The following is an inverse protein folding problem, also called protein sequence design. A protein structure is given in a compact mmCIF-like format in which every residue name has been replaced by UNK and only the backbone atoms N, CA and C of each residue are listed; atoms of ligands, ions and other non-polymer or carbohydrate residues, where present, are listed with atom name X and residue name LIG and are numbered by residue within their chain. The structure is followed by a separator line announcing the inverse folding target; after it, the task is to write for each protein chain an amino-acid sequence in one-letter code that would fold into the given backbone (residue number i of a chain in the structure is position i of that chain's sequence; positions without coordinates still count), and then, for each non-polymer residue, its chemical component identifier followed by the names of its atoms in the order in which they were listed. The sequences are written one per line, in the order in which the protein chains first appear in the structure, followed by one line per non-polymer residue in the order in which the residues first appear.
data_IF_652262659292
#
_entry.id   IF_652262659292
#
_cell.length_a   1.000
_cell.length_b   1.000
_cell.length_c   1.000
_cell.angle_alpha   90.00
_cell.angle_beta   90.00
_cell.angle_gamma   90.00
#
_symmetry.space_group_name_H-M   'P 1'
#
loop_
_entity.id
_entity.type
_entity.pdbx_description
1 polymer ?
#
# COMPACT_ATOMS: atom_id res chain seq x y z
N UNK A 1 -27.41 7.40 -27.80
CA UNK A 1 -26.37 5.70 -26.58
C UNK A 1 -25.21 6.79 -26.46
N UNK A 2 -24.90 6.99 -25.39
CA UNK A 2 -23.47 7.19 -25.31
C UNK A 2 -22.43 6.68 -25.34
N UNK A 3 -21.31 7.33 -25.90
CA UNK A 3 -20.01 5.79 -26.49
C UNK A 3 -19.91 5.19 -25.24
N UNK A 4 -18.95 4.24 -25.09
CA UNK A 4 -18.46 3.86 -23.90
C UNK A 4 -17.53 5.06 -23.30
N UNK A 5 -16.59 5.24 -24.31
CA UNK A 5 -15.35 6.38 -24.71
C UNK A 5 -16.07 7.80 -23.77
N UNK A 6 -17.02 7.96 -24.27
CA UNK A 6 -17.63 9.70 -23.52
C UNK A 6 -17.91 9.28 -21.73
N UNK A 7 -18.51 8.19 -21.82
CA UNK A 7 -19.18 7.85 -20.58
C UNK A 7 -17.73 7.46 -19.41
N UNK A 8 -16.70 6.88 -19.80
CA UNK A 8 -15.47 6.47 -19.10
C UNK A 8 -14.50 7.84 -19.31
N UNK A 9 -14.79 8.86 -19.98
CA UNK A 9 -13.87 10.20 -20.04
C UNK A 9 -14.86 11.13 -18.68
N UNK A 10 -16.18 11.02 -18.64
CA UNK A 10 -16.79 12.03 -18.12
C UNK A 10 -16.77 11.28 -16.34
N UNK A 11 -16.85 10.05 -16.08
CA UNK A 11 -15.99 9.32 -15.14
C UNK A 11 -14.94 9.63 -14.33
N UNK A 12 -14.09 10.20 -15.33
CA UNK A 12 -12.48 10.48 -15.30
C UNK A 12 -12.44 11.33 -14.42
N UNK A 13 -12.72 12.15 -15.24
CA UNK A 13 -13.37 13.65 -15.09
C UNK A 13 -13.72 13.68 -13.23
N UNK A 14 -14.90 13.39 -13.11
CA UNK A 14 -15.47 13.34 -11.80
C UNK A 14 -14.74 12.69 -10.78
N UNK A 15 -13.74 11.81 -11.17
CA UNK A 15 -12.82 11.24 -10.18
C UNK A 15 -11.59 11.89 -10.05
N UNK A 16 -11.23 12.90 -10.86
CA UNK A 16 -10.27 14.11 -10.95
C UNK A 16 -10.37 15.56 -9.76
N UNK A 17 -11.90 15.62 -9.94
CA UNK A 17 -12.55 16.98 -9.20
C UNK A 17 -12.42 16.23 -8.07
N UNK A 18 -11.82 15.03 -7.36
CA UNK A 18 -12.07 14.28 -5.94
C UNK A 18 -10.88 14.92 -5.66
N UNK A 19 -10.87 15.53 -4.67
CA UNK A 19 -9.48 15.82 -3.27
C UNK A 19 -8.69 14.95 -3.22
N UNK A 20 -7.06 15.25 -3.18
CA UNK A 20 -6.26 14.47 -3.27
C UNK A 20 -6.55 13.77 -1.65
N UNK A 21 -7.04 14.60 -0.57
CA UNK A 21 -7.22 14.50 0.91
C UNK A 21 -8.16 12.98 0.84
N UNK A 22 -9.12 12.72 -0.32
CA UNK A 22 -10.36 12.10 -0.18
C UNK A 22 -9.52 10.67 -1.31
N UNK A 23 -9.01 11.32 -2.38
CA UNK A 23 -8.22 9.88 -3.15
C UNK A 23 -7.14 10.42 -3.52
N UNK A 24 -6.20 9.62 -3.25
CA UNK A 24 -4.75 10.02 -3.95
C UNK A 24 -4.26 9.39 -4.99
N UNK A 25 -3.64 9.83 -5.61
CA UNK A 25 -2.84 9.47 -7.14
C UNK A 25 -3.13 8.04 -7.38
N UNK A 26 -2.64 6.92 -6.72
CA UNK A 26 -2.62 5.59 -6.79
C UNK A 26 -3.46 5.25 -7.21
N UNK A 27 -4.68 5.64 -6.15
CA UNK A 27 -6.26 5.44 -5.55
C UNK A 27 -7.02 5.44 -6.89
N UNK A 28 -6.65 7.05 -7.68
CA UNK A 28 -7.53 7.21 -9.03
C UNK A 28 -6.89 6.42 -9.96
N UNK A 29 -5.66 6.28 -10.21
CA UNK A 29 -4.87 5.20 -11.17
C UNK A 29 -5.85 3.98 -10.76
N UNK A 30 -5.46 3.27 -10.07
CA UNK A 30 -6.36 2.06 -9.69
C UNK A 30 -8.23 2.07 -10.14
N UNK A 31 -8.76 3.23 -9.35
CA UNK A 31 -9.76 3.38 -9.80
C UNK A 31 -10.24 4.00 -11.84
N UNK A 32 -9.68 4.35 -12.14
CA UNK A 32 -9.38 4.00 -13.95
C UNK A 32 -9.26 2.86 -14.56
N UNK A 33 -8.49 1.88 -14.18
CA UNK A 33 -8.24 0.66 -14.48
C UNK A 33 -9.86 -0.12 -14.16
N UNK A 34 -9.69 -0.05 -13.08
CA UNK A 34 -11.23 -0.96 -12.42
C UNK A 34 -12.35 -0.52 -13.91
N UNK A 35 -12.57 0.79 -13.65
CA UNK A 35 -13.73 1.80 -14.77
C UNK A 35 -13.43 0.69 -16.36
N UNK A 36 -12.05 0.63 -16.90
CA UNK A 36 -11.81 0.15 -18.31
C UNK A 36 -12.12 -1.23 -18.40
N UNK A 37 -12.20 -2.01 -17.12
CA UNK A 37 -12.47 -3.24 -17.24
C UNK A 37 -13.98 -3.56 -17.63
N UNK A 38 -14.81 -3.06 -17.37
CA UNK A 38 -16.12 -3.06 -17.04
C UNK A 38 -16.85 -2.66 -18.70
N UNK A 39 -17.82 -3.35 -18.52
CA UNK A 39 -18.30 -2.80 -19.96
C UNK A 39 -20.03 -1.86 -19.40
N UNK A 40 -20.28 -1.04 -20.86
CA UNK A 40 -20.95 0.09 -20.73
C UNK A 40 -22.02 0.19 -19.50
N UNK A 41 -22.96 -0.79 -19.81
CA UNK A 41 -24.10 -0.75 -19.30
C UNK A 41 -23.79 -1.10 -17.52
N UNK A 42 -22.79 -1.37 -16.92
CA UNK A 42 -22.75 -1.53 -15.23
C UNK A 42 -21.61 -0.79 -15.01
N UNK A 43 -20.82 0.63 -15.94
CA UNK A 43 -19.88 1.50 -15.31
C UNK A 43 -20.52 2.43 -14.45
N UNK A 44 -21.66 2.76 -14.61
CA UNK A 44 -22.44 3.75 -13.81
C UNK A 44 -22.28 3.14 -12.51
N UNK A 45 -22.59 1.69 -11.78
CA UNK A 45 -22.85 0.83 -11.10
C UNK A 45 -21.49 0.68 -10.31
N UNK A 46 -20.44 0.25 -11.24
CA UNK A 46 -18.97 0.42 -10.54
C UNK A 46 -18.60 1.95 -10.16
N UNK A 47 -18.32 2.92 -11.01
CA UNK A 47 -18.42 4.31 -10.65
C UNK A 47 -19.08 4.70 -9.51
N UNK A 48 -20.59 4.19 -9.21
CA UNK A 48 -21.09 4.50 -7.88
C UNK A 48 -20.37 3.94 -6.35
N UNK A 49 -19.91 2.63 -7.00
CA UNK A 49 -19.50 1.78 -6.15
C UNK A 49 -18.19 2.74 -5.49
N UNK A 50 -17.33 2.87 -5.99
CA UNK A 50 -15.95 3.39 -5.85
C UNK A 50 -16.35 4.58 -4.89
N UNK A 51 -17.19 5.75 -5.50
CA UNK A 51 -17.62 6.68 -4.61
C UNK A 51 -18.22 6.41 -3.33
N UNK A 52 -18.96 5.53 -3.43
CA UNK A 52 -19.45 4.72 -2.03
C UNK A 52 -18.53 4.21 -1.23
N UNK A 53 -17.57 3.69 -1.79
CA UNK A 53 -16.44 3.76 -0.71
C UNK A 53 -15.58 4.34 0.19
N UNK A 54 -15.27 5.43 -0.94
CA UNK A 54 -14.81 7.09 -0.59
C UNK A 54 -15.28 7.05 0.54
N UNK A 55 -16.78 7.56 0.38
CA UNK A 55 -18.06 7.96 1.64
C UNK A 55 -17.81 7.40 2.50
N UNK A 56 -18.12 5.84 2.68
CA UNK A 56 -18.13 4.73 3.94
C UNK A 56 -16.65 5.17 4.37
N UNK A 57 -15.79 5.92 4.39
CA UNK A 57 -14.43 5.46 5.17
C UNK A 57 -13.47 5.11 4.44
N UNK A 58 -13.34 4.07 3.21
CA UNK A 58 -12.31 3.15 2.85
C UNK A 58 -11.13 4.51 2.72
N UNK A 59 -11.10 5.47 3.67
CA UNK A 59 -9.56 6.06 3.43
C UNK A 59 -8.26 5.31 3.50
N UNK A 60 -7.83 4.48 2.97
CA UNK A 60 -6.69 4.25 3.25
C UNK A 60 -5.59 5.41 4.23
N UNK A 61 -5.95 5.74 5.69
CA UNK A 61 -5.08 6.95 6.04
C UNK A 61 -3.82 6.63 5.39
N UNK A 62 -3.40 7.97 4.82
CA UNK A 62 -2.03 8.40 4.24
C UNK A 62 -1.09 7.13 5.14
N UNK A 63 -0.12 6.58 4.95
CA UNK A 63 0.87 6.04 5.21
C UNK A 63 1.94 7.18 6.02
N UNK A 64 2.03 7.27 7.09
CA UNK A 64 2.89 8.41 7.35
C UNK A 64 4.16 8.03 6.23
N UNK A 65 4.09 9.60 5.26
CA UNK A 65 5.01 9.68 4.52
C UNK A 65 6.33 9.10 4.92
N UNK A 66 6.95 8.21 4.45
CA UNK A 66 8.27 7.48 5.20
C UNK A 66 9.16 8.49 4.88
N UNK A 67 10.16 8.76 6.24
CA UNK A 67 10.69 9.67 6.56
C UNK A 67 11.99 9.30 5.48
N UNK A 68 11.97 9.69 3.89
CA UNK A 68 12.78 9.91 3.13
C UNK A 68 14.78 10.27 3.74
N UNK A 69 14.34 11.45 4.47
CA UNK A 69 15.62 11.99 5.05
C UNK A 69 16.71 11.42 5.73
N UNK A 70 15.95 9.62 6.78
CA UNK A 70 16.48 9.04 7.61
C UNK A 70 17.03 7.62 7.18
N UNK A 71 17.41 6.58 7.85
CA UNK A 71 18.02 5.56 7.01
C UNK A 71 17.91 4.88 8.94
N UNK A 72 17.02 4.15 8.87
CA UNK A 72 17.13 2.84 9.76
C UNK A 72 17.97 1.90 9.52
N UNK A 73 18.78 1.65 10.58
CA UNK A 73 19.72 0.51 10.27
C UNK A 73 19.43 -0.89 11.67
N UNK A 74 18.75 -1.98 11.39
CA UNK A 74 18.77 -2.93 12.38
C UNK A 74 20.32 -3.67 12.94
N UNK A 75 20.36 -2.97 14.64
CA UNK A 75 21.33 -3.77 15.30
C UNK A 75 20.74 -5.17 16.26
N UNK A 76 21.27 -5.61 16.12
CA UNK A 76 21.27 -6.84 17.21
C UNK A 76 21.75 -6.70 18.69
N UNK A 77 20.55 -6.36 19.31
CA UNK A 77 20.86 -6.27 21.20
C UNK A 77 21.15 -7.45 21.40
N UNK A 78 22.36 -7.03 21.85
CA UNK A 78 22.75 -8.59 23.11
C UNK A 78 22.21 -8.48 23.98
N UNK A 79 22.43 -7.68 25.11
CA UNK A 79 21.93 -7.49 25.90
C UNK A 79 20.23 -8.39 26.27
N UNK A 80 19.18 -8.08 25.73
CA UNK A 80 18.05 -8.58 25.64
C UNK A 80 17.89 -9.87 24.64
N UNK A 81 19.15 -10.22 24.47
CA UNK A 81 19.01 -11.49 23.17
C UNK A 81 19.27 -12.67 24.50
N UNK A 82 17.78 -13.55 24.21
CA UNK A 82 18.25 -14.86 25.10
C UNK A 82 18.39 -16.11 24.18
N UNK A 83 19.34 -16.97 24.65
CA UNK A 83 19.59 -18.17 24.39
C UNK A 83 19.29 -19.41 25.17
N UNK A 84 18.06 -19.53 24.88
CA UNK A 84 16.99 -20.70 25.65
C UNK A 84 17.61 -22.12 25.48
N UNK A 85 18.46 -22.26 24.14
CA UNK A 85 19.07 -23.73 23.65
C UNK A 85 20.01 -23.52 22.99
N UNK A 86 21.56 -23.81 23.49
CA UNK A 86 22.74 -23.24 23.12
C UNK A 86 22.64 -24.26 21.24
N UNK A 87 21.74 -25.02 21.36
CA UNK A 87 21.47 -26.36 20.58
C UNK A 87 20.93 -25.81 19.63
N UNK A 88 19.91 -24.84 19.61
CA UNK A 88 18.56 -24.64 19.18
C UNK A 88 18.79 -23.31 18.38
N UNK A 89 18.79 -22.89 16.96
CA UNK A 89 18.45 -21.71 16.38
C UNK A 89 16.88 -21.13 17.03
N UNK A 90 16.99 -19.91 17.70
CA UNK A 90 15.35 -18.97 18.14
C UNK A 90 15.21 -18.70 16.93
N UNK A 91 13.82 -19.46 16.58
CA UNK A 91 13.64 -19.50 15.29
C UNK A 91 12.75 -17.92 15.29
N UNK A 92 11.92 -17.86 16.03
CA UNK A 92 11.27 -15.99 16.46
C UNK A 92 12.31 -15.12 16.80
N UNK A 93 11.97 -13.76 16.17
CA UNK A 93 12.84 -12.97 16.27
C UNK A 93 12.00 -11.26 16.89
N UNK A 94 12.20 -10.78 17.71
CA UNK A 94 11.58 -9.64 18.00
C UNK A 94 12.55 -8.29 17.73
N UNK A 95 11.61 -7.73 16.75
CA UNK A 95 11.81 -6.26 16.22
C UNK A 95 11.33 -4.86 16.40
N UNK A 96 12.23 -3.91 17.09
CA UNK A 96 11.77 -2.62 17.90
C UNK A 96 12.08 -1.67 16.83
N UNK A 97 11.29 -1.22 15.95
CA UNK A 97 11.24 -0.18 15.02
C UNK A 97 9.98 0.20 14.03
N UNK A 98 9.97 1.13 13.21
CA UNK A 98 8.89 1.24 12.44
C UNK A 98 9.26 0.80 11.46
N UNK A 99 7.87 -0.23 10.95
CA UNK A 99 7.49 -1.41 10.15
C UNK A 99 8.70 -1.00 8.54
N UNK A 100 8.38 0.16 8.29
CA UNK A 100 8.81 0.37 6.88
C UNK A 100 10.29 0.32 6.98
N UNK A 101 11.05 0.60 7.78
CA UNK A 101 12.61 0.69 8.41
C UNK A 101 12.75 -0.91 8.40
N UNK A 102 11.64 -1.85 9.37
CA UNK A 102 12.14 -3.11 10.23
C UNK A 102 12.23 -4.22 8.84
N UNK A 103 11.43 -3.85 7.73
CA UNK A 103 11.13 -4.88 6.53
C UNK A 103 12.18 -4.55 5.49
N UNK A 104 12.86 -3.09 5.45
CA UNK A 104 13.73 -2.78 4.17
C UNK A 104 14.69 -3.53 4.70
N UNK A 105 15.06 -3.37 6.26
CA UNK A 105 16.51 -4.37 6.87
C UNK A 105 16.39 -5.52 6.73
N UNK A 106 15.35 -6.01 6.45
CA UNK A 106 15.10 -7.72 6.47
C UNK A 106 15.02 -7.94 5.37
N UNK A 107 14.95 -7.44 4.00
CA UNK A 107 15.32 -7.63 2.66
C UNK A 107 16.76 -7.79 2.22
N UNK A 108 17.53 -6.82 2.82
CA UNK A 108 18.97 -6.76 2.79
C UNK A 108 19.15 -8.16 3.29
N UNK A 109 19.56 -7.73 4.68
CA UNK A 109 19.75 -9.49 5.02
C UNK A 109 19.28 -10.75 4.83
N UNK A 110 18.08 -10.92 3.97
CA UNK A 110 18.15 -12.27 4.05
C UNK A 110 18.62 -12.32 2.09
N UNK A 111 18.77 -11.10 1.15
CA UNK A 111 19.71 -11.16 -0.03
C UNK A 111 20.93 -11.67 0.42
N UNK A 112 21.71 -10.91 1.62
CA UNK A 112 23.29 -10.82 1.88
C UNK A 112 23.21 -12.79 2.38
N UNK A 113 22.41 -13.43 3.04
CA UNK A 113 22.34 -14.54 3.24
C UNK A 113 21.60 -15.92 2.17
N UNK A 114 21.57 -15.07 1.41
CA UNK A 114 21.38 -15.92 -0.33
C UNK A 114 22.68 -16.56 -1.19
N UNK A 115 23.65 -15.12 -0.82
CA UNK A 115 24.48 -14.85 -1.38
C UNK A 115 25.65 -15.57 -0.86
N UNK A 116 26.13 -15.44 0.28
CA UNK A 116 26.87 -16.26 0.75
C UNK A 116 26.99 -17.67 1.39
#
# INVERSE_FOLDING_TARGET
MENKSELLAKFKDLLDEISSKQLNKDQKELAYEILSKFPDNKLEYVFQFICQRIKTGFRFDIAPEANSKVIGILQKDKSMSFQLNPNKSNQNSLIISENYDALKNLIVIEREREQG
#
